data_IF_907569291254
#
_entry.id   IF_907569291254
#
_cell.length_a   1.000
_cell.length_b   1.000
_cell.length_c   1.000
_cell.angle_alpha   90.00
_cell.angle_beta   90.00
_cell.angle_gamma   90.00
#
_symmetry.space_group_name_H-M   'P 1'
#
loop_
_entity.id
_entity.type
_entity.pdbx_description
1 polymer ?
#
# COMPACT_ATOMS: atom_id res chain seq x y z
N UNK A 1 6.62 36.06 26.23
CA UNK A 1 7.17 36.52 24.38
C UNK A 1 8.74 36.03 24.53
N UNK A 2 9.30 34.96 23.35
CA UNK A 2 10.52 34.61 23.10
C UNK A 2 11.20 35.86 23.02
N UNK A 3 12.62 36.49 23.76
CA UNK A 3 13.00 37.66 23.31
C UNK A 3 14.11 37.21 22.35
N UNK A 4 13.65 36.75 21.16
CA UNK A 4 14.53 36.12 20.13
C UNK A 4 14.58 37.10 18.73
N UNK A 5 15.41 37.75 17.77
CA UNK A 5 14.99 38.50 16.61
C UNK A 5 14.09 37.39 15.89
N UNK A 6 13.30 38.49 15.36
CA UNK A 6 12.23 38.26 14.63
C UNK A 6 12.34 37.20 13.44
N UNK A 7 14.03 37.42 12.62
CA UNK A 7 14.07 36.54 11.28
C UNK A 7 14.30 34.87 11.82
N UNK A 8 15.00 34.58 13.08
CA UNK A 8 15.22 33.21 13.92
C UNK A 8 13.89 32.67 14.10
N UNK A 9 12.90 33.68 14.58
CA UNK A 9 11.33 32.90 14.91
C UNK A 9 11.06 32.58 13.98
N UNK A 10 10.50 33.35 12.75
CA UNK A 10 10.34 33.22 11.20
C UNK A 10 10.53 31.53 10.71
N UNK A 11 12.16 31.59 11.15
CA UNK A 11 12.30 30.48 10.41
C UNK A 11 12.18 28.91 11.24
N UNK A 12 11.94 28.99 12.26
CA UNK A 12 12.00 27.92 13.69
C UNK A 12 10.07 27.79 13.07
N UNK A 13 9.14 28.51 13.37
CA UNK A 13 7.77 28.72 12.62
C UNK A 13 7.55 27.84 11.27
N UNK A 14 8.40 28.66 10.67
CA UNK A 14 8.33 27.57 8.66
C UNK A 14 9.12 26.57 8.98
N UNK A 15 9.96 25.59 9.82
CA UNK A 15 10.22 24.37 9.98
C UNK A 15 9.00 23.73 10.54
N UNK A 16 8.71 23.96 11.42
CA UNK A 16 7.63 23.53 12.01
C UNK A 16 6.12 23.75 11.69
N UNK A 17 6.23 24.46 10.44
CA UNK A 17 4.57 24.52 9.37
C UNK A 17 5.29 23.33 8.15
N UNK A 18 6.72 23.21 7.54
CA UNK A 18 7.05 22.42 6.62
C UNK A 18 6.66 20.95 7.77
N UNK A 19 7.13 20.75 8.63
CA UNK A 19 6.85 19.39 9.40
C UNK A 19 5.31 18.90 9.51
N UNK A 20 4.43 19.77 9.71
CA UNK A 20 2.78 19.52 9.88
C UNK A 20 2.32 19.42 8.59
N UNK A 21 2.94 20.04 7.85
CA UNK A 21 2.31 19.60 6.02
C UNK A 21 2.82 18.35 5.77
N UNK A 22 3.92 17.97 6.06
CA UNK A 22 4.41 16.47 5.78
C UNK A 22 3.58 15.58 6.54
N UNK A 23 3.02 15.87 7.96
CA UNK A 23 2.51 14.57 8.76
C UNK A 23 1.05 14.82 7.83
N UNK A 24 0.29 15.94 7.54
CA UNK A 24 -0.76 15.91 7.07
C UNK A 24 -0.56 15.27 5.83
N UNK A 25 0.21 15.48 5.15
CA UNK A 25 0.32 14.91 3.56
C UNK A 25 0.55 12.72 3.90
N UNK A 26 1.41 12.26 4.88
CA UNK A 26 1.34 11.57 5.26
C UNK A 26 0.27 10.40 6.00
N UNK A 27 -0.62 11.45 6.71
CA UNK A 27 -2.18 11.14 6.80
C UNK A 27 -3.22 11.17 5.72
N UNK A 28 -3.05 11.93 4.45
CA UNK A 28 -3.84 11.83 3.98
C UNK A 28 -3.85 10.13 2.74
N UNK A 29 -2.27 9.96 3.10
CA UNK A 29 -2.39 8.54 2.74
C UNK A 29 -3.12 6.86 3.25
N UNK A 30 -2.86 7.46 4.78
CA UNK A 30 -3.82 6.76 5.46
C UNK A 30 -5.43 6.48 5.26
N UNK A 31 -6.57 8.01 5.60
CA UNK A 31 -7.16 8.36 5.41
C UNK A 31 -8.14 8.42 4.51
N UNK A 32 -7.35 8.28 2.88
CA UNK A 32 -8.20 8.18 1.66
C UNK A 32 -8.14 6.33 1.63
N UNK A 33 -8.99 5.71 1.65
CA UNK A 33 -8.91 4.25 1.16
C UNK A 33 -9.29 4.48 0.10
N UNK A 34 -9.10 3.32 -0.43
CA UNK A 34 -9.88 2.93 -2.00
C UNK A 34 -11.10 3.30 -2.19
N UNK A 35 -12.00 4.12 -3.13
CA UNK A 35 -13.55 3.73 -2.89
C UNK A 35 -13.39 2.47 -3.01
N UNK A 36 -14.60 1.83 -1.80
CA UNK A 36 -15.28 0.66 -2.00
C UNK A 36 -15.89 -0.46 -3.18
N UNK A 37 -16.86 0.56 -4.07
CA UNK A 37 -17.27 -0.14 -5.76
C UNK A 37 -15.48 -0.41 -6.40
N UNK A 38 -14.40 0.36 -6.60
CA UNK A 38 -13.40 -0.66 -7.05
C UNK A 38 -12.87 -1.61 -6.46
N UNK A 39 -12.47 -1.88 -4.90
CA UNK A 39 -12.25 -2.72 -4.00
C UNK A 39 -12.99 -4.10 -4.24
N UNK A 40 -14.53 -3.76 -4.32
CA UNK A 40 -15.40 -4.66 -4.53
C UNK A 40 -15.67 -5.02 -5.96
N UNK A 41 -15.13 -4.55 -6.86
CA UNK A 41 -15.41 -4.47 -8.22
C UNK A 41 -13.95 -5.68 -8.48
N UNK A 42 -12.85 -5.01 -8.27
CA UNK A 42 -11.74 -5.68 -8.56
C UNK A 42 -11.43 -7.89 -7.63
N UNK A 43 -12.13 -7.23 -6.53
CA UNK A 43 -12.64 -8.85 -5.81
C UNK A 43 -13.42 -10.01 -6.79
N UNK A 44 -14.72 -9.08 -6.80
CA UNK A 44 -15.50 -10.14 -7.86
C UNK A 44 -14.70 -10.38 -9.32
N UNK A 45 -14.37 -9.90 -10.18
CA UNK A 45 -13.50 -9.87 -11.13
C UNK A 45 -12.84 -10.81 -11.24
N UNK A 46 -11.88 -11.10 -9.79
CA UNK A 46 -10.75 -12.40 -9.61
C UNK A 46 -11.54 -13.45 -9.09
N UNK A 47 -12.92 -13.81 -8.38
CA UNK A 47 -13.62 -14.57 -8.05
C UNK A 47 -14.20 -15.54 -9.20
N UNK A 48 -14.46 -14.04 -10.07
CA UNK A 48 -14.67 -14.89 -11.59
C UNK A 48 -13.88 -15.31 -12.44
N UNK A 49 -12.36 -15.00 -12.81
CA UNK A 49 -11.45 -15.15 -13.09
C UNK A 49 -10.55 -16.49 -12.61
N UNK A 50 -11.12 -16.47 -11.27
CA UNK A 50 -10.99 -18.50 -10.58
C UNK A 50 -11.64 -19.07 -10.96
N UNK A 51 -13.26 -18.90 -11.32
CA UNK A 51 -13.86 -19.55 -11.78
C UNK A 51 -13.84 -20.53 -13.19
N UNK A 52 -13.36 -19.30 -14.12
CA UNK A 52 -13.63 -19.46 -15.87
C UNK A 52 -12.38 -19.84 -15.93
N UNK A 53 -11.16 -19.55 -15.66
CA UNK A 53 -9.61 -19.68 -15.83
C UNK A 53 -9.80 -21.61 -15.75
N UNK A 54 -10.11 -22.30 -15.09
CA UNK A 54 -10.40 -23.75 -15.47
C UNK A 54 -11.16 -24.24 -16.08
N UNK A 55 -12.35 -23.87 -16.49
CA UNK A 55 -12.94 -24.09 -17.62
C UNK A 55 -12.16 -24.01 -18.53
N UNK A 56 -12.00 -22.77 -19.25
CA UNK A 56 -11.50 -22.46 -20.73
C UNK A 56 -9.76 -23.15 -20.51
N UNK A 57 -8.99 -23.30 -19.47
CA UNK A 57 -8.04 -24.40 -19.88
C UNK A 57 -8.79 -26.38 -19.78
N UNK A 58 -9.28 -25.99 -19.63
CA UNK A 58 -9.75 -27.90 -20.01
C UNK A 58 -10.23 -27.97 -21.32
N UNK A 59 -10.97 -26.69 -22.03
CA UNK A 59 -11.46 -26.90 -23.34
C UNK A 59 -10.36 -26.67 -23.98
N UNK A 60 -9.71 -25.91 -24.03
CA UNK A 60 -8.61 -25.68 -24.83
C UNK A 60 -7.29 -27.08 -24.88
N UNK A 61 -7.04 -27.67 -24.20
CA UNK A 61 -5.93 -28.54 -24.03
C UNK A 61 -6.30 -29.90 -23.86
N UNK A 62 -6.33 -30.69 -24.53
CA UNK A 62 -6.42 -32.14 -24.75
C UNK A 62 -5.78 -33.13 -23.52
N UNK A 63 -5.05 -32.44 -23.04
CA UNK A 63 -3.57 -32.90 -21.95
C UNK A 63 -4.23 -33.01 -20.93
N UNK A 64 -4.20 -34.02 -19.71
CA UNK A 64 -4.99 -34.09 -18.42
C UNK A 64 -4.12 -33.44 -17.49
N UNK A 65 -3.24 -32.89 -17.55
CA UNK A 65 -2.50 -32.26 -16.29
C UNK A 65 -2.09 -30.74 -16.78
N UNK A 66 -1.56 -30.61 -17.65
CA UNK A 66 -1.35 -29.29 -18.42
C UNK A 66 -2.57 -28.12 -18.26
N UNK A 67 -3.49 -28.49 -17.94
CA UNK A 67 -4.69 -27.34 -17.83
C UNK A 67 -4.52 -26.99 -16.29
N UNK A 68 -4.45 -28.06 -15.43
CA UNK A 68 -4.83 -27.42 -14.13
C UNK A 68 -3.53 -26.89 -13.54
N UNK A 69 -2.10 -27.11 -13.84
CA UNK A 69 -1.11 -26.30 -14.02
C UNK A 69 -1.30 -25.30 -14.16
N UNK A 70 -1.62 -24.71 -16.01
CA UNK A 70 -1.87 -23.09 -16.00
C UNK A 70 -2.92 -22.22 -15.32
N UNK A 71 -4.33 -23.52 -15.22
CA UNK A 71 -4.96 -22.61 -14.05
C UNK A 71 -4.74 -22.19 -12.93
N UNK A 72 -3.23 -23.40 -12.27
CA UNK A 72 -3.32 -22.79 -10.84
C UNK A 72 -2.30 -21.41 -10.74
N UNK A 73 -1.05 -21.82 -11.87
CA UNK A 73 -0.84 -20.41 -11.93
C UNK A 73 -1.12 -19.26 -12.08
N UNK A 74 -1.71 -18.79 -13.36
CA UNK A 74 -2.48 -18.13 -13.87
C UNK A 74 -3.73 -17.49 -12.52
N UNK A 75 -4.10 -18.15 -12.12
CA UNK A 75 -5.03 -17.83 -10.88
C UNK A 75 -4.21 -17.30 -9.73
N UNK A 76 -3.20 -17.77 -9.20
CA UNK A 76 -2.33 -17.92 -8.47
C UNK A 76 -1.86 -16.04 -8.74
N UNK A 77 -0.69 -15.99 -9.89
CA UNK A 77 -0.24 -14.76 -9.72
C UNK A 77 -1.10 -13.49 -10.01
N UNK A 78 -2.72 -13.38 -10.38
CA UNK A 78 -3.88 -12.48 -9.86
C UNK A 78 -3.88 -12.59 -8.57
N UNK A 79 -3.78 -13.71 -8.28
CA UNK A 79 -4.69 -13.49 -6.73
C UNK A 79 -3.32 -12.53 -5.09
N UNK A 80 -2.39 -13.39 -6.04
CA UNK A 80 -0.71 -12.79 -5.49
C UNK A 80 -0.35 -11.07 -6.01
N UNK A 81 -1.38 -10.57 -6.94
CA UNK A 81 -0.82 -9.22 -7.44
C UNK A 81 -1.94 -8.78 -6.16
N UNK A 82 -3.52 -8.89 -6.32
CA UNK A 82 -4.20 -8.31 -5.22
C UNK A 82 -3.91 -8.43 -4.09
N UNK A 83 -3.23 -9.60 -3.39
CA UNK A 83 -2.55 -9.04 -1.99
C UNK A 83 -2.00 -8.47 -1.51
N UNK A 84 -0.98 -8.42 -2.64
CA UNK A 84 0.63 -7.59 -2.04
C UNK A 84 -0.09 -5.74 -3.07
N UNK A 85 -1.26 -5.86 -3.73
CA UNK A 85 -2.06 -4.29 -3.78
C UNK A 85 -2.28 -4.32 -2.81
N UNK A 86 -3.18 -4.53 -1.96
CA UNK A 86 -3.86 -4.44 -0.37
C UNK A 86 -3.09 -4.03 0.06
N UNK A 87 -1.40 -4.84 0.09
CA UNK A 87 -0.78 -4.37 1.86
C UNK A 87 0.26 -3.14 1.66
N UNK A 88 0.12 -2.95 0.11
CA UNK A 88 0.98 -1.61 -0.17
C UNK A 88 0.09 -0.26 0.03
N UNK A 89 -1.58 -0.36 0.02
CA UNK A 89 -2.63 0.57 0.12
C UNK A 89 -2.46 1.32 1.65
N UNK A 90 -1.59 0.64 2.47
CA UNK A 90 -1.46 1.01 4.25
C UNK A 90 0.09 0.97 4.40
N UNK A 91 1.04 1.99 4.16
CA UNK A 91 2.13 1.38 3.80
C UNK A 91 2.58 1.87 5.75
N UNK A 92 1.94 2.04 6.19
CA UNK A 92 1.86 2.84 7.92
C UNK A 92 1.21 1.41 9.04
N UNK A 93 0.62 0.47 8.15
CA UNK A 93 0.09 -0.38 9.00
C UNK A 93 1.39 -1.52 9.82
N UNK A 94 0.86 -2.41 10.04
CA UNK A 94 1.39 -3.75 11.30
C UNK A 94 2.27 -4.62 10.70
N UNK A 95 2.13 -4.54 9.47
CA UNK A 95 2.56 -5.63 8.41
C UNK A 95 4.27 -5.55 8.26
N UNK A 96 4.59 -6.72 8.49
CA UNK A 96 6.56 -6.97 8.12
C UNK A 96 7.08 -6.00 7.27
N UNK A 97 6.32 -5.88 6.04
CA UNK A 97 6.71 -5.08 5.02
C UNK A 97 6.47 -3.27 5.36
N UNK A 98 6.16 -2.98 6.08
CA UNK A 98 5.74 -1.72 6.20
C UNK A 98 6.52 -0.66 7.01
N UNK A 99 6.21 0.26 6.79
CA UNK A 99 7.52 1.58 6.78
C UNK A 99 7.59 1.06 8.91
N UNK A 100 8.80 1.12 8.78
CA UNK A 100 9.49 0.82 10.43
C UNK A 100 9.05 2.27 11.26
N UNK A 101 8.68 2.81 11.28
CA UNK A 101 7.70 3.99 12.13
C UNK A 101 8.71 4.18 13.24
N UNK A 102 8.90 2.93 14.04
CA UNK A 102 9.80 3.43 15.14
C UNK A 102 11.03 3.73 15.11
N UNK A 103 11.74 2.90 13.91
CA UNK A 103 13.40 3.50 13.08
C UNK A 103 13.12 4.55 12.53
N UNK A 104 11.97 5.23 12.31
CA UNK A 104 11.78 6.94 11.32
C UNK A 104 12.29 7.55 12.48
N UNK A 105 11.13 7.66 13.68
CA UNK A 105 11.66 8.52 15.40
C UNK A 105 12.37 8.33 15.44
N UNK A 106 13.34 7.44 15.66
CA UNK A 106 15.03 7.06 16.43
C UNK A 106 15.92 7.89 15.77
N UNK A 107 15.64 7.50 13.64
CA UNK A 107 16.38 8.60 13.12
C UNK A 107 16.70 10.07 13.19
N UNK A 108 14.80 10.05 13.33
CA UNK A 108 14.58 11.62 13.29
C UNK A 108 15.40 12.23 14.77
N UNK A 109 14.96 11.55 15.73
CA UNK A 109 15.91 12.02 17.24
C UNK A 109 17.37 12.07 16.96
N UNK A 110 18.19 11.38 16.46
CA UNK A 110 19.50 11.34 16.54
C UNK A 110 20.10 12.01 15.67
N UNK A 111 18.41 12.85 14.49
CA UNK A 111 19.14 14.08 13.63
C UNK A 111 19.17 15.31 14.63
N UNK A 112 18.76 15.49 15.81
CA UNK A 112 18.68 16.74 16.91
C UNK A 112 19.87 16.57 17.80
N UNK A 113 20.67 15.99 17.91
CA UNK A 113 21.95 15.93 18.66
C UNK A 113 22.53 16.22 17.64
#
# INVERSE_FOLDING_TARGET
VLNIPAPLLTLVFQKFANGMHAYTEALRLVRVALPFPYTATTRILLVLLTSLTPYVFCSWTSSRVWPAIFAFVFVFTFWALNFTAEDLENPFGDHDNNLNMRQCQHDLNNRLV
#
